data_IF_244324574725
#
_entry.id   IF_244324574725
#
_cell.length_a   1.000
_cell.length_b   1.000
_cell.length_c   1.000
_cell.angle_alpha   90.00
_cell.angle_beta   90.00
_cell.angle_gamma   90.00
#
_symmetry.space_group_name_H-M   'P 1'
#
loop_
_entity.id
_entity.type
_entity.pdbx_description
1 polymer ?
#
# COMPACT_ATOMS: atom_id res chain seq x y z
N UNK A 1 -10.05 2.93 1.92
CA UNK A 1 -9.58 3.65 2.11
C UNK A 1 -10.39 5.01 2.26
N UNK A 2 -10.92 5.73 0.98
CA UNK A 2 -11.03 6.89 0.70
C UNK A 2 -12.05 7.63 1.70
N UNK A 3 -13.58 6.44 0.81
CA UNK A 3 -15.09 6.91 1.27
C UNK A 3 -15.49 6.06 2.41
N UNK A 4 -14.48 5.24 2.88
CA UNK A 4 -14.74 4.65 4.53
C UNK A 4 -13.65 4.32 5.14
N UNK A 5 -12.75 5.32 5.97
CA UNK A 5 -11.61 5.78 6.82
C UNK A 5 -11.93 4.15 8.19
N UNK A 6 -12.98 4.49 8.61
CA UNK A 6 -13.33 3.73 10.16
C UNK A 6 -12.45 2.41 9.73
N UNK A 7 -13.16 1.92 8.51
CA UNK A 7 -13.21 0.31 7.98
C UNK A 7 -11.92 -0.06 8.40
N UNK A 8 -11.13 0.69 7.88
CA UNK A 8 -9.80 0.47 7.15
C UNK A 8 -8.84 0.62 8.56
N UNK A 9 -9.00 1.66 9.27
CA UNK A 9 -8.25 1.93 10.54
C UNK A 9 -8.76 1.21 11.40
N UNK A 10 -9.93 0.14 11.71
CA UNK A 10 -10.20 -1.05 12.24
C UNK A 10 -9.38 -2.32 11.90
N UNK A 11 -9.54 -2.57 10.88
CA UNK A 11 -8.66 -3.37 9.97
C UNK A 11 -7.19 -3.13 10.13
N UNK A 12 -6.12 -2.14 10.26
CA UNK A 12 -5.02 -1.84 10.93
C UNK A 12 -5.01 -1.51 12.12
N UNK A 13 -6.36 -2.08 13.38
CA UNK A 13 -6.01 -1.95 14.35
C UNK A 13 -5.99 -0.54 15.60
N UNK A 14 -6.02 0.59 14.00
CA UNK A 14 -5.99 2.27 14.63
C UNK A 14 -7.29 3.00 14.46
N UNK A 15 -6.93 3.72 15.90
CA UNK A 15 -8.61 4.25 15.67
C UNK A 15 -7.85 5.90 15.07
N UNK A 16 -8.36 6.23 14.33
CA UNK A 16 -8.27 7.46 13.96
C UNK A 16 -9.71 8.32 14.79
N UNK A 17 -8.81 8.69 15.68
CA UNK A 17 -10.03 9.34 17.25
C UNK A 17 -10.95 10.62 16.92
N UNK A 18 -10.38 11.47 15.89
CA UNK A 18 -10.39 12.96 15.68
C UNK A 18 -10.52 13.02 13.95
N UNK A 19 -11.29 13.89 13.50
CA UNK A 19 -11.60 14.59 12.38
C UNK A 19 -10.72 14.24 11.82
N UNK A 20 -9.58 14.63 11.99
CA UNK A 20 -7.61 15.47 11.84
C UNK A 20 -7.36 13.94 11.41
N UNK A 21 -6.90 13.16 12.15
CA UNK A 21 -7.17 11.60 11.91
C UNK A 21 -7.51 10.91 10.93
N UNK A 22 -8.64 11.07 10.58
CA UNK A 22 -9.88 10.77 9.11
C UNK A 22 -9.38 10.94 8.36
N UNK A 23 -8.67 12.85 8.13
CA UNK A 23 -8.04 13.12 6.79
C UNK A 23 -6.55 12.50 6.58
N UNK A 24 -5.80 12.59 7.55
CA UNK A 24 -4.56 11.87 7.38
C UNK A 24 -4.40 10.42 6.83
N UNK A 25 -5.51 10.04 7.29
CA UNK A 25 -5.43 8.04 7.03
C UNK A 25 -6.32 8.17 5.34
N UNK A 26 -7.12 9.37 5.03
CA UNK A 26 -7.71 9.63 3.67
C UNK A 26 -6.81 10.06 2.68
N UNK A 27 -5.43 10.97 3.09
CA UNK A 27 -4.79 11.45 2.34
C UNK A 27 -3.37 10.19 1.92
N UNK A 28 -2.95 10.16 2.97
CA UNK A 28 -1.57 9.48 3.18
C UNK A 28 -1.94 7.38 2.71
N UNK A 29 -2.76 7.51 3.68
CA UNK A 29 -3.28 5.62 3.26
C UNK A 29 -3.95 5.68 1.85
N UNK A 30 -5.12 6.81 1.39
CA UNK A 30 -5.71 6.54 0.74
C UNK A 30 -5.84 7.12 -1.11
N UNK A 31 -5.61 8.35 -0.34
CA UNK A 31 -5.08 9.46 -1.46
C UNK A 31 -3.78 9.04 -2.17
N UNK A 32 -2.71 8.79 -1.61
CA UNK A 32 -1.39 8.23 -2.07
C UNK A 32 -2.02 6.91 -2.83
N UNK A 33 -2.28 6.03 -2.97
CA UNK A 33 -2.76 4.84 -3.43
C UNK A 33 -3.61 5.06 -4.73
N UNK A 34 -4.05 5.87 -4.52
CA UNK A 34 -5.29 6.43 -5.96
C UNK A 34 -4.15 7.10 -7.00
N UNK A 35 -3.09 8.21 -6.19
CA UNK A 35 -2.33 8.78 -6.64
C UNK A 35 -1.27 7.94 -7.85
N UNK A 36 -0.70 6.95 -7.44
CA UNK A 36 0.15 6.16 -7.64
C UNK A 36 -0.27 5.48 -8.68
N UNK A 37 -1.73 4.53 -8.14
CA UNK A 37 -2.13 4.03 -9.53
C UNK A 37 -2.55 4.60 -10.87
N UNK A 38 -3.00 6.08 -10.62
CA UNK A 38 -3.62 7.03 -12.12
C UNK A 38 -2.25 7.75 -12.12
N UNK A 39 -0.85 7.93 -11.76
CA UNK A 39 0.11 8.59 -12.04
C UNK A 39 1.06 7.83 -13.19
N UNK A 40 0.84 6.44 -13.46
CA UNK A 40 1.38 5.93 -14.93
C UNK A 40 0.25 5.51 -15.70
N UNK A 41 -0.47 5.81 -15.75
CA UNK A 41 -1.69 6.19 -16.52
C UNK A 41 -2.01 7.74 -17.26
N UNK A 42 -1.82 8.78 -16.46
CA UNK A 42 -1.77 10.10 -16.63
C UNK A 42 0.03 10.53 -17.22
N UNK A 43 0.44 9.85 -16.94
CA UNK A 43 2.21 10.00 -17.43
C UNK A 43 2.79 8.80 -18.54
N UNK A 44 1.32 8.36 -19.52
CA UNK A 44 1.71 7.91 -21.02
C UNK A 44 2.52 6.94 -20.94
N UNK A 45 2.30 5.60 -19.82
CA UNK A 45 2.73 4.56 -20.13
C UNK A 45 4.06 3.97 -21.03
N UNK A 46 4.85 4.91 -20.29
CA UNK A 46 6.32 4.38 -20.28
C UNK A 46 6.92 3.33 -19.45
N UNK A 47 7.62 2.04 -19.79
CA UNK A 47 7.82 1.65 -18.80
C UNK A 47 8.25 1.64 -17.99
N UNK A 48 8.85 2.37 -17.45
CA UNK A 48 9.62 3.13 -16.31
C UNK A 48 8.08 3.62 -15.57
N UNK A 49 6.78 3.69 -15.58
CA UNK A 49 5.98 4.26 -14.44
C UNK A 49 5.96 2.71 -13.66
N UNK A 50 5.62 2.12 -14.40
CA UNK A 50 5.34 0.81 -14.10
C UNK A 50 6.51 -0.13 -13.48
N UNK A 51 7.67 0.59 -13.81
CA UNK A 51 9.22 -0.11 -13.03
C UNK A 51 9.09 0.75 -11.42
N UNK A 52 8.59 1.84 -11.91
CA UNK A 52 8.39 2.77 -10.14
C UNK A 52 7.53 2.24 -9.63
N UNK A 53 6.16 1.88 -10.04
CA UNK A 53 5.44 1.61 -9.00
C UNK A 53 5.37 0.28 -8.58
N UNK A 54 6.37 -0.29 -9.30
CA UNK A 54 6.73 -2.24 -8.55
C UNK A 54 7.71 -1.78 -7.57
N UNK A 55 8.83 -1.32 -7.63
CA UNK A 55 9.48 -1.10 -6.67
C UNK A 55 9.34 -0.70 -5.50
N UNK A 56 8.35 0.39 -5.82
CA UNK A 56 7.51 0.92 -4.28
C UNK A 56 6.60 0.10 -3.85
N UNK A 57 6.06 -1.37 -4.98
CA UNK A 57 5.62 -1.87 -4.19
C UNK A 57 6.30 -3.16 -3.22
N UNK A 58 7.73 -3.80 -4.00
CA UNK A 58 8.86 -4.20 -3.56
C UNK A 58 9.47 -3.58 -2.01
N UNK A 59 9.42 -2.62 -2.01
CA UNK A 59 9.90 -1.23 -0.64
C UNK A 59 8.53 -1.89 0.54
N UNK A 60 7.40 -1.74 -0.13
CA UNK A 60 6.39 -1.71 1.28
C UNK A 60 6.45 -3.16 1.47
N UNK A 61 6.88 -4.21 1.11
CA UNK A 61 6.75 -5.57 0.95
C UNK A 61 7.77 -6.02 2.02
N UNK A 62 9.27 -5.36 1.54
CA UNK A 62 10.60 -5.68 2.41
C UNK A 62 9.78 -4.50 3.97
N UNK A 63 9.49 -3.77 3.93
CA UNK A 63 9.38 -2.76 5.35
C UNK A 63 8.41 -3.74 5.57
N UNK A 64 7.28 -3.88 5.43
CA UNK A 64 6.39 -5.19 5.70
C UNK A 64 7.02 -6.40 6.87
N UNK A 65 7.71 -6.77 5.58
CA UNK A 65 8.49 -8.45 6.48
C UNK A 65 9.35 -7.73 7.58
N UNK A 66 10.24 -6.79 7.68
CA UNK A 66 10.75 -5.85 8.56
C UNK A 66 9.99 -6.13 9.86
N UNK A 67 8.72 -4.74 9.61
CA UNK A 67 8.07 -5.38 10.93
C UNK A 67 7.51 -6.59 11.58
N UNK A 68 7.17 -7.29 10.74
CA UNK A 68 6.48 -8.53 10.87
C UNK A 68 7.30 -8.92 12.21
N UNK A 69 8.65 -8.86 11.48
CA UNK A 69 9.87 -9.77 12.40
C UNK A 69 9.97 -8.97 13.49
N UNK A 70 10.31 -7.41 13.39
CA UNK A 70 10.12 -6.51 14.45
C UNK A 70 9.09 -6.84 15.61
N UNK A 71 7.71 -6.43 15.17
CA UNK A 71 7.09 -6.63 15.75
C UNK A 71 6.29 -7.98 16.28
N UNK A 72 6.83 -8.97 15.80
CA UNK A 72 6.46 -10.33 15.77
C UNK A 72 4.82 -10.86 15.42
N UNK A 73 4.39 -9.57 14.17
CA UNK A 73 2.81 -9.74 14.37
C UNK A 73 2.53 -10.42 13.10
N UNK A 74 3.26 -11.79 13.03
CA UNK A 74 2.16 -13.24 12.18
C UNK A 74 1.19 -13.09 12.25
N UNK A 75 0.63 -12.47 11.81
CA UNK A 75 -1.19 -12.95 11.57
C UNK A 75 -1.51 -13.17 10.12
N UNK A 76 -2.46 -13.93 10.23
CA UNK A 76 -3.15 -14.72 8.91
C UNK A 76 -2.91 -13.39 8.03
N UNK A 77 -3.98 -12.24 8.34
CA UNK A 77 -3.73 -11.08 7.50
C UNK A 77 -2.95 -10.35 7.38
N UNK A 78 -1.98 -10.45 7.73
CA UNK A 78 -0.20 -9.83 7.46
C UNK A 78 0.19 -10.80 6.45
N UNK A 79 0.66 -11.97 6.63
CA UNK A 79 0.68 -12.88 4.83
C UNK A 79 0.14 -12.86 4.13
N UNK A 80 -1.43 -12.23 3.93
CA UNK A 80 -2.20 -12.12 2.77
C UNK A 80 -1.88 -10.50 2.28
N UNK A 81 -1.65 -9.96 3.33
CA UNK A 81 -0.98 -8.55 2.36
C UNK A 81 0.10 -8.51 2.06
N UNK A 82 1.03 -9.41 3.31
CA UNK A 82 2.51 -9.42 2.41
C UNK A 82 2.43 -9.85 0.46
N UNK A 83 1.99 -11.27 0.84
CA UNK A 83 1.50 -11.82 -0.83
C UNK A 83 0.58 -11.24 -1.68
N UNK A 84 0.18 -10.43 -1.50
CA UNK A 84 -0.21 -9.74 -2.66
C UNK A 84 0.75 -8.03 -2.94
N UNK A 85 1.38 -7.73 -1.52
CA UNK A 85 2.24 -6.71 -2.28
C UNK A 85 3.64 -7.08 -3.16
N UNK A 86 3.90 -8.24 -2.82
CA UNK A 86 4.74 -9.43 -3.37
C UNK A 86 4.26 -9.24 -5.12
N UNK A 87 3.26 -10.03 -4.62
CA UNK A 87 2.60 -10.53 -6.56
C UNK A 87 2.98 -9.12 -7.28
N UNK A 88 2.24 -7.76 -7.10
CA UNK A 88 2.29 -6.63 -7.63
C UNK A 88 2.96 -6.20 -7.90
N UNK A 89 3.96 -6.09 -7.06
CA UNK A 89 5.80 -6.05 -6.87
C UNK A 89 6.26 -6.47 -8.31
N UNK A 90 6.51 -7.80 -8.28
CA UNK A 90 6.96 -8.66 -9.43
C UNK A 90 6.18 -8.58 -10.42
N UNK A 91 5.04 -8.17 -10.64
CA UNK A 91 4.07 -8.21 -11.95
C UNK A 91 4.48 -6.79 -12.61
N UNK A 92 4.73 -5.81 -11.94
CA UNK A 92 5.13 -4.37 -12.53
C UNK A 92 6.44 -3.79 -12.71
N UNK A 93 7.17 -5.26 -12.28
CA UNK A 93 9.27 -5.60 -12.49
C UNK A 93 9.12 -5.82 -13.67
N UNK A 94 8.32 -6.70 -14.07
CA UNK A 94 8.40 -7.76 -15.10
C UNK A 94 7.41 -7.63 -15.58
N UNK A 95 7.96 -6.37 -16.55
CA UNK A 95 7.26 -6.18 -17.99
C UNK A 95 6.95 -7.44 -18.84
N UNK A 96 6.21 -8.49 -19.07
CA UNK A 96 6.22 -9.44 -19.99
C UNK A 96 5.41 -9.11 -21.44
#
# INVERSE_FOLDING_TARGET
MVLKPESYAKLAEFSAGNARGKTEVKAIMGGTFIGLGVAPIVLLGAQISFLFLGIVYLFIAATRIMSIFVDKSLTFTNLITLLVEIAFGLIMVLPI
#
